data_IF_943916353126
#
_entry.id   IF_943916353126
#
_cell.length_a   1.000
_cell.length_b   1.000
_cell.length_c   1.000
_cell.angle_alpha   90.00
_cell.angle_beta   90.00
_cell.angle_gamma   90.00
#
_symmetry.space_group_name_H-M   'P 1'
#
loop_
_entity.id
_entity.type
_entity.pdbx_description
1 polymer ?
#
# COMPACT_ATOMS: atom_id res chain seq x y z
N UNK A 1 -20.79 -28.15 -1.62
CA UNK A 1 -20.36 -26.58 -2.42
C UNK A 1 -18.69 -26.74 -2.14
N UNK A 2 -17.73 -26.79 -3.53
CA UNK A 2 -16.09 -26.64 -3.02
C UNK A 2 -16.29 -25.00 -3.17
N UNK A 3 -14.84 -25.15 -1.88
CA UNK A 3 -14.35 -23.77 -1.16
C UNK A 3 -14.20 -22.72 -2.49
N UNK A 4 -14.94 -21.72 -2.81
CA UNK A 4 -14.32 -20.57 -3.47
C UNK A 4 -13.12 -20.38 -3.03
N UNK A 5 -11.96 -19.97 -3.81
CA UNK A 5 -10.66 -19.87 -3.81
C UNK A 5 -10.66 -18.23 -3.07
N UNK A 6 -10.59 -18.51 -1.95
CA UNK A 6 -9.65 -17.20 -1.04
C UNK A 6 -8.71 -16.50 -1.08
N UNK A 7 -8.32 -15.03 -1.89
CA UNK A 7 -7.46 -15.05 -2.05
C UNK A 7 -6.99 -13.70 -1.13
N UNK A 8 -5.72 -14.07 -0.21
CA UNK A 8 -5.32 -12.86 0.73
C UNK A 8 -3.68 -12.36 0.08
N UNK A 9 -3.77 -10.78 0.78
CA UNK A 9 -2.94 -10.53 0.77
C UNK A 9 -2.53 -9.34 2.21
N UNK A 10 -1.17 -9.85 2.40
CA UNK A 10 -0.42 -9.09 3.51
C UNK A 10 0.36 -8.41 3.60
N UNK A 11 0.24 -6.93 4.26
CA UNK A 11 1.46 -5.66 4.11
C UNK A 11 2.05 -6.07 5.94
N UNK A 12 2.77 -5.00 6.51
CA UNK A 12 3.27 -4.77 7.49
C UNK A 12 3.64 -3.82 6.90
N UNK A 13 3.80 -2.88 8.71
CA UNK A 13 4.75 -1.40 8.82
C UNK A 13 5.24 -1.15 10.18
N UNK A 14 6.11 -1.42 10.68
CA UNK A 14 6.51 -1.17 11.97
C UNK A 14 5.72 -2.49 12.67
N UNK A 15 4.76 -1.31 13.61
CA UNK A 15 4.03 -2.11 14.68
C UNK A 15 2.39 -3.08 14.23
N UNK A 16 2.21 -2.23 12.83
CA UNK A 16 0.75 -2.24 11.85
C UNK A 16 0.67 -3.44 10.71
N UNK A 17 0.21 -3.92 11.34
CA UNK A 17 -0.41 -5.29 9.77
C UNK A 17 -1.75 -5.26 9.18
N UNK A 18 -1.73 -5.51 8.04
CA UNK A 18 -3.05 -5.23 7.17
C UNK A 18 -2.80 -6.18 6.35
N UNK A 19 -4.60 -6.65 6.79
CA UNK A 19 -4.42 -8.49 5.58
C UNK A 19 -6.39 -7.96 4.76
N UNK A 20 -5.92 -8.43 3.33
CA UNK A 20 -7.02 -7.81 2.10
C UNK A 20 -7.16 -9.25 2.46
N UNK A 21 -8.51 -9.64 2.55
CA UNK A 21 -9.31 -11.02 1.86
C UNK A 21 -10.31 -10.82 0.88
N UNK A 22 -10.07 -11.73 0.21
CA UNK A 22 -11.35 -11.56 -1.60
C UNK A 22 -11.42 -12.82 -1.51
N UNK A 23 -12.55 -13.14 -1.82
CA UNK A 23 -13.69 -14.08 -1.89
C UNK A 23 -13.63 -13.83 -3.84
N UNK A 24 -13.66 -13.35 -4.14
CA UNK A 24 -13.94 -12.88 -5.69
C UNK A 24 -12.33 -12.44 -6.13
N UNK A 25 -11.67 -13.57 -7.04
CA UNK A 25 -10.33 -12.73 -7.78
C UNK A 25 -10.01 -12.76 -6.30
N UNK A 26 -8.40 -11.59 -7.67
CA UNK A 26 -7.28 -11.61 -6.65
C UNK A 26 -6.72 -10.26 -6.00
N UNK A 27 -6.20 -9.79 -5.38
CA UNK A 27 -6.04 -8.93 -4.01
C UNK A 27 -4.79 -8.51 -4.18
N UNK A 28 -4.73 -7.12 -3.63
CA UNK A 28 -3.55 -6.83 -3.22
C UNK A 28 -3.56 -5.60 -2.19
N UNK A 29 -2.27 -5.85 -0.95
CA UNK A 29 -2.77 -4.46 -0.26
C UNK A 29 -1.04 -4.12 0.42
N UNK A 30 -0.79 -2.61 0.37
CA UNK A 30 0.56 -2.90 0.67
C UNK A 30 -0.03 -0.88 2.14
N UNK A 31 0.81 -1.47 2.92
CA UNK A 31 0.86 -0.52 3.92
C UNK A 31 1.87 0.10 4.19
N UNK A 32 2.35 1.39 4.93
CA UNK A 32 3.93 1.89 4.96
C UNK A 32 3.04 3.02 6.45
N UNK A 33 3.94 3.35 7.24
CA UNK A 33 3.62 4.00 8.07
C UNK A 33 4.70 5.15 7.59
N UNK A 34 3.95 6.58 7.35
CA UNK A 34 4.91 7.40 7.63
C UNK A 34 6.06 7.83 8.19
N UNK A 35 6.93 8.31 8.17
CA UNK A 35 7.96 8.78 8.92
C UNK A 35 9.30 9.63 8.05
N UNK A 36 9.96 10.61 8.34
CA UNK A 36 10.73 11.17 7.38
C UNK A 36 11.54 10.30 6.88
N UNK A 37 11.44 9.96 5.58
CA UNK A 37 12.46 8.95 4.88
C UNK A 37 13.94 9.76 4.21
N UNK A 38 14.94 9.90 4.68
CA UNK A 38 16.11 10.47 4.74
C UNK A 38 16.19 10.08 3.20
N UNK A 39 16.55 9.08 2.54
CA UNK A 39 16.78 8.32 1.50
C UNK A 39 15.61 8.35 -0.06
N UNK A 40 14.56 8.92 0.03
CA UNK A 40 13.38 8.42 -0.78
C UNK A 40 14.04 9.04 -2.09
N UNK A 41 14.84 10.29 -2.13
CA UNK A 41 15.16 10.81 -3.79
C UNK A 41 16.05 9.57 -4.40
N UNK A 42 17.10 8.78 -3.48
CA UNK A 42 17.56 7.97 -4.01
C UNK A 42 16.47 6.50 -4.33
N UNK A 43 15.88 6.12 -3.46
CA UNK A 43 14.67 5.20 -3.83
C UNK A 43 14.21 5.54 -4.60
N UNK A 44 13.76 6.80 -5.24
CA UNK A 44 12.69 7.38 -6.69
C UNK A 44 12.97 6.82 -7.74
N UNK A 45 14.86 6.90 -8.10
CA UNK A 45 15.04 6.34 -8.86
C UNK A 45 15.02 5.21 -9.39
N UNK A 46 14.62 3.96 -8.54
CA UNK A 46 14.74 2.61 -8.46
C UNK A 46 13.33 1.91 -8.39
N UNK A 47 12.09 3.57 -8.72
CA UNK A 47 11.11 2.68 -8.16
C UNK A 47 9.72 3.75 -8.67
N UNK A 48 10.41 4.96 -9.31
CA UNK A 48 9.27 6.00 -10.52
C UNK A 48 10.01 5.50 -11.75
N UNK A 49 9.02 5.38 -12.49
CA UNK A 49 9.00 5.59 -13.91
C UNK A 49 9.56 6.96 -14.22
N UNK A 50 9.84 7.52 -15.61
CA UNK A 50 10.74 9.00 -15.98
C UNK A 50 9.27 9.82 -15.49
N UNK A 51 8.05 8.84 -16.24
CA UNK A 51 7.17 9.95 -15.90
C UNK A 51 6.70 10.81 -14.31
N UNK A 52 6.70 9.45 -13.91
CA UNK A 52 6.22 9.91 -12.14
C UNK A 52 7.32 10.24 -11.59
N UNK A 53 8.76 10.22 -12.28
CA UNK A 53 10.55 11.36 -11.73
C UNK A 53 9.53 12.80 -11.70
N UNK A 54 9.06 13.13 -13.51
CA UNK A 54 9.04 14.22 -13.73
C UNK A 54 7.68 15.20 -12.73
N UNK A 55 6.40 14.28 -12.79
CA UNK A 55 5.70 14.97 -11.45
C UNK A 55 6.06 15.02 -10.30
N UNK A 56 6.58 14.01 -9.75
CA UNK A 56 7.39 14.05 -8.32
C UNK A 56 8.47 15.36 -8.02
N UNK A 57 8.97 15.85 -9.24
CA UNK A 57 9.80 16.82 -9.08
C UNK A 57 9.04 17.96 -8.84
N UNK A 58 8.14 17.95 -9.33
CA UNK A 58 7.17 19.04 -9.02
C UNK A 58 6.54 19.24 -7.61
N UNK A 59 6.78 18.23 -6.68
CA UNK A 59 5.97 18.26 -4.98
C UNK A 59 6.87 18.95 -4.16
N UNK A 60 6.23 19.94 -3.59
CA UNK A 60 6.54 20.71 -2.57
C UNK A 60 7.51 19.38 -1.30
N UNK A 61 8.92 20.54 -0.77
CA UNK A 61 9.95 19.12 -0.56
C UNK A 61 9.20 18.85 0.84
N UNK A 62 8.16 19.20 1.35
CA UNK A 62 7.42 18.99 2.49
C UNK A 62 6.53 17.81 2.43
N UNK A 63 5.72 17.57 1.30
CA UNK A 63 5.11 16.87 1.01
C UNK A 63 5.91 15.83 0.34
N UNK A 64 7.06 15.54 -0.30
CA UNK A 64 7.41 14.32 -1.04
C UNK A 64 7.73 13.63 -0.69
N UNK A 65 8.35 13.19 1.01
CA UNK A 65 8.63 11.77 1.36
C UNK A 65 7.23 10.94 1.07
N UNK A 66 6.19 11.92 1.59
CA UNK A 66 4.87 11.53 1.98
C UNK A 66 3.94 11.14 0.67
N UNK A 67 4.24 11.74 -0.14
CA UNK A 67 4.37 11.06 -1.79
C UNK A 67 5.05 10.63 -2.53
N UNK A 68 5.92 9.85 -2.34
CA UNK A 68 7.17 8.55 -2.13
C UNK A 68 6.36 7.63 -1.56
N UNK A 69 5.80 7.39 -0.80
CA UNK A 69 5.40 6.53 0.35
C UNK A 69 4.33 5.93 -0.42
N UNK A 70 3.00 6.91 -0.76
CA UNK A 70 2.13 7.38 -1.09
C UNK A 70 2.23 6.47 -2.62
N UNK A 71 3.16 6.75 -3.65
CA UNK A 71 3.17 6.09 -4.68
C UNK A 71 3.96 4.54 -4.87
N UNK A 72 4.95 4.54 -3.89
CA UNK A 72 5.52 3.14 -3.56
C UNK A 72 3.84 2.00 -2.63
N UNK A 73 3.07 2.46 -1.96
CA UNK A 73 2.06 1.48 -1.65
C UNK A 73 1.07 1.38 -2.52
N UNK A 74 1.08 2.10 -3.65
CA UNK A 74 -0.02 2.01 -5.22
C UNK A 74 0.74 1.22 -5.23
N UNK A 75 2.10 1.05 -6.01
CA UNK A 75 2.77 0.60 -7.07
C UNK A 75 2.80 -1.20 -6.15
N UNK A 76 3.12 -1.19 -5.00
CA UNK A 76 3.27 -2.93 -4.02
C UNK A 76 1.91 -3.30 -4.15
N UNK A 77 0.70 -2.62 -3.88
CA UNK A 77 -0.69 -3.22 -3.53
C UNK A 77 -0.97 -3.65 -5.09
N UNK A 78 -0.24 -3.02 -6.69
CA UNK A 78 -0.80 -3.97 -7.67
C UNK A 78 0.79 -4.93 -7.88
N UNK A 79 1.85 -4.76 -7.40
CA UNK A 79 2.60 -5.87 -7.60
C UNK A 79 1.75 -7.01 -7.02
N UNK A 80 1.69 -7.05 -6.07
CA UNK A 80 0.74 -7.78 -4.91
C UNK A 80 -0.73 -8.91 -5.34
N UNK A 81 -0.91 -8.18 -5.78
CA UNK A 81 -2.50 -8.39 -6.59
C UNK A 81 -2.52 -8.93 -7.94
N UNK A 82 -1.34 -8.91 -8.98
CA UNK A 82 -0.35 -9.34 -9.68
C UNK A 82 -0.16 -11.03 -9.36
N UNK A 83 0.07 -11.27 -7.90
CA UNK A 83 0.40 -12.88 -7.45
C UNK A 83 1.82 -13.25 -7.66
N UNK A 84 2.59 -11.96 -8.13
CA UNK A 84 4.28 -12.60 -8.27
C UNK A 84 5.28 -11.92 -6.85
N UNK A 85 4.69 -11.21 -6.70
CA UNK A 85 5.79 -10.18 -5.04
C UNK A 85 6.47 -9.15 -6.09
N UNK A 86 7.35 -9.16 -4.86
CA UNK A 86 8.59 -8.18 -5.47
C UNK A 86 9.69 -8.70 -6.31
N UNK A 87 8.99 -9.80 -6.98
CA UNK A 87 9.93 -10.14 -8.36
C UNK A 87 9.67 -9.48 -9.65
N UNK A 88 8.44 -8.03 -9.89
CA UNK A 88 8.28 -7.61 -10.40
C UNK A 88 8.74 -5.93 -10.50
N UNK A 89 9.91 -5.57 -11.49
CA UNK A 89 10.49 -4.39 -11.06
C UNK A 89 9.64 -3.28 -10.96
N UNK A 90 9.59 -2.26 -10.15
CA UNK A 90 8.37 -1.56 -9.83
C UNK A 90 8.49 0.23 -10.93
N UNK A 91 9.68 -0.01 -12.05
CA UNK A 91 10.29 0.49 -12.73
C UNK A 91 8.91 0.50 -13.99
N UNK A 92 8.70 -0.62 -14.23
CA UNK A 92 7.72 -1.57 -15.48
C UNK A 92 6.29 -0.74 -15.26
N UNK A 93 5.80 -0.42 -14.32
CA UNK A 93 4.28 -0.39 -13.62
C UNK A 93 4.26 0.86 -13.34
N UNK A 94 3.37 2.14 -13.77
CA UNK A 94 2.97 3.49 -13.78
C UNK A 94 1.97 3.38 -13.08
N UNK A 95 1.77 3.87 -11.80
CA UNK A 95 0.27 4.29 -10.75
C UNK A 95 -0.23 5.79 -10.84
N UNK A 96 0.92 6.71 -11.13
CA UNK A 96 0.69 7.78 -10.64
C UNK A 96 0.05 8.37 -9.22
N UNK A 97 -0.54 9.41 -9.12
CA UNK A 97 -0.99 9.40 -7.53
C UNK A 97 -2.78 9.40 -7.74
N UNK A 98 -3.15 10.10 -8.64
CA UNK A 98 -4.67 10.28 -8.59
C UNK A 98 -5.59 8.67 -9.69
N UNK A 99 -4.42 8.31 -10.04
CA UNK A 99 -5.81 7.04 -10.82
C UNK A 99 -6.57 6.35 -10.13
N UNK A 100 -7.29 6.23 -10.37
CA UNK A 100 -8.54 4.80 -9.65
C UNK A 100 -8.50 4.01 -10.25
N UNK A 101 -7.49 3.25 -11.67
CA UNK A 101 -7.27 2.19 -12.19
C UNK A 101 -6.23 2.51 -13.20
N UNK A 102 -5.52 1.60 -13.17
CA UNK A 102 -3.96 1.18 -13.53
C UNK A 102 -3.99 0.25 -14.81
N UNK A 103 -3.36 0.31 -15.93
CA UNK A 103 -3.07 -0.91 -16.74
C UNK A 103 -1.58 -1.65 -15.91
N UNK A 104 -1.54 -3.06 -16.11
CA UNK A 104 -0.18 -3.38 -15.94
C UNK A 104 -0.24 -5.00 -17.00
N UNK A 105 0.26 -5.70 -17.12
CA UNK A 105 0.51 -6.88 -18.17
C UNK A 105 -0.97 -6.99 -19.08
N UNK A 106 -1.25 -5.94 -19.45
CA UNK A 106 -2.30 -6.29 -20.19
C UNK A 106 -3.86 -6.76 -19.16
N UNK A 107 -3.65 -6.45 -18.08
CA UNK A 107 -4.62 -6.06 -17.37
C UNK A 107 -4.66 -5.02 -16.54
N UNK A 108 -6.25 -4.52 -16.02
CA UNK A 108 -6.92 -3.48 -15.37
C UNK A 108 -6.72 -3.74 -13.89
N UNK A 109 -6.04 -2.65 -13.03
CA UNK A 109 -6.25 -2.68 -11.56
C UNK A 109 -7.03 -1.53 -11.09
N UNK A 110 -8.21 -1.85 -10.07
CA UNK A 110 -8.60 -0.47 -9.63
C UNK A 110 -7.67 -0.26 -8.23
N UNK A 111 -7.47 0.76 -8.09
CA UNK A 111 -6.63 1.43 -6.58
C UNK A 111 -7.47 1.98 -5.95
N UNK A 112 -7.31 2.15 -4.35
CA UNK A 112 -8.25 2.71 -3.50
C UNK A 112 -7.26 2.63 -2.56
N UNK A 113 -7.30 4.04 -1.88
CA UNK A 113 -6.74 4.57 -0.70
C UNK A 113 -7.33 3.92 0.61
N UNK A 114 -6.67 3.18 1.70
CA UNK A 114 -7.25 3.10 2.89
C UNK A 114 -7.70 3.95 3.44
N UNK A 115 -8.51 4.19 3.87
CA UNK A 115 -8.99 5.33 5.24
C UNK A 115 -8.67 5.02 6.42
N UNK A 116 -7.56 4.65 6.12
CA UNK A 116 -6.82 5.06 7.98
C UNK A 116 -6.28 6.36 8.30
N UNK A 117 -6.36 6.13 9.67
CA UNK A 117 -6.29 7.63 9.76
C UNK A 117 -4.89 7.96 10.61
N UNK A 118 -4.17 8.94 11.15
CA UNK A 118 -2.82 9.02 11.67
C UNK A 118 -1.81 8.92 10.37
N UNK A 119 -0.78 8.37 11.27
CA UNK A 119 0.68 8.18 10.35
C UNK A 119 0.71 6.90 9.27
N UNK A 120 -0.28 6.37 8.94
CA UNK A 120 -0.14 5.56 7.86
C UNK A 120 -0.88 5.47 6.56
N UNK A 121 -0.56 5.32 5.57
CA UNK A 121 -0.49 4.96 3.75
C UNK A 121 -0.67 4.09 3.50
N UNK A 122 -1.74 3.49 2.99
CA UNK A 122 -1.76 2.27 2.13
C UNK A 122 -2.82 2.19 1.04
N UNK A 123 -2.80 1.26 0.33
CA UNK A 123 -3.42 1.07 -0.74
C UNK A 123 -4.21 -0.51 -1.04
N UNK A 124 -4.97 -0.54 -1.32
CA UNK A 124 -5.43 -2.27 -1.88
C UNK A 124 -5.53 -1.98 -3.79
N UNK A 125 -4.88 -2.45 -3.96
CA UNK A 125 -5.16 -3.15 -5.95
C UNK A 125 -6.23 -4.52 -5.56
N UNK A 126 -7.32 -4.52 -6.68
CA UNK A 126 -8.10 -5.77 -7.14
C UNK A 126 -8.57 -5.66 -8.61
N UNK A 127 -8.85 -6.92 -9.84
CA UNK A 127 -9.50 -6.31 -10.95
C UNK A 127 -10.69 -5.83 -10.87
N UNK A 128 -11.27 -5.65 -9.67
CA UNK A 128 -12.97 -5.15 -9.37
C UNK A 128 -12.86 -3.96 -8.84
N UNK A 129 -13.70 -2.94 -9.21
CA UNK A 129 -14.20 -1.43 -8.29
C UNK A 129 -14.84 -2.07 -7.18
N UNK A 130 -14.77 -2.34 -5.91
CA UNK A 130 -15.52 -3.33 -5.10
C UNK A 130 -15.70 -2.08 -3.68
N UNK A 131 -16.37 -2.46 -2.86
CA UNK A 131 -16.61 -1.32 -1.89
C UNK A 131 -15.51 -2.41 -0.61
N UNK A 132 -14.53 -1.70 -0.34
CA UNK A 132 -13.97 -2.10 0.84
C UNK A 132 -14.40 -2.20 2.14
N UNK A 133 -14.31 -3.30 2.97
CA UNK A 133 -14.98 -3.27 4.23
C UNK A 133 -13.52 -3.30 5.22
N UNK A 134 -13.36 -2.44 5.71
CA UNK A 134 -12.23 -2.66 6.42
C UNK A 134 -13.10 -3.05 8.27
N UNK A 135 -11.71 -3.72 8.90
CA UNK A 135 -11.82 -3.67 10.32
C UNK A 135 -10.46 -3.47 10.93
N UNK A 136 -10.90 -2.76 11.87
CA UNK A 136 -9.47 -2.66 12.63
C UNK A 136 -9.62 -3.50 14.01
N UNK A 137 -8.80 -4.28 14.25
CA UNK A 137 -8.62 -5.33 15.45
C UNK A 137 -7.74 -4.51 16.38
N UNK A 138 -7.98 -4.26 17.88
CA UNK A 138 -7.04 -3.89 18.85
C UNK A 138 -5.57 -4.93 19.18
N UNK A 139 -4.63 -3.61 18.94
CA UNK A 139 -3.23 -4.33 19.12
C UNK A 139 -3.35 -5.12 20.70
N UNK A 140 -3.18 -6.79 20.93
CA UNK A 140 -2.85 -6.54 22.18
C UNK A 140 -1.74 -6.42 23.05
N UNK A 141 -0.70 -5.91 22.21
CA UNK A 141 0.25 -4.41 22.80
C UNK A 141 0.18 -3.80 23.67
N UNK A 142 -1.32 -3.01 23.76
CA UNK A 142 -1.72 -1.39 24.30
C UNK A 142 -1.83 -2.22 25.87
N UNK A 143 -1.86 -3.11 26.08
CA UNK A 143 -2.66 -3.61 27.73
C UNK A 143 -1.22 -3.51 28.61
N UNK A 144 -0.22 -3.58 28.54
CA UNK A 144 0.81 -3.41 29.59
C UNK A 144 1.57 -2.51 29.91
N UNK A 145 0.93 -0.94 29.19
CA UNK A 145 1.42 0.77 29.93
C UNK A 145 0.49 1.18 30.54
N UNK A 146 0.10 0.65 31.99
CA UNK A 146 -0.48 1.16 32.56
C UNK A 146 -1.18 0.71 34.10
N UNK A 147 0.20 0.57 35.21
CA UNK A 147 -0.07 0.07 37.04
C UNK A 147 1.38 1.17 36.98
N UNK A 148 0.57 2.25 37.97
CA UNK A 148 1.73 2.68 38.90
C UNK A 148 1.87 2.30 39.78
N UNK A 149 3.26 1.77 39.85
CA UNK A 149 3.72 1.02 41.22
C UNK A 149 3.57 2.17 42.19
N UNK A 150 3.02 1.54 43.41
CA UNK A 150 2.70 2.30 44.55
C UNK A 150 3.13 1.13 45.48
N UNK A 151 4.04 1.51 46.32
CA UNK A 151 4.81 1.44 47.51
C UNK A 151 5.74 2.49 47.89
#
# INVERSE_FOLDING_TARGET
MPARDIEVSQSHSHDWSAVAVSAVGLIGIDIERWHPLANYRQLARHIMTDREVRMFEDIPRELSARKFLELWTRKEAVLKCVGHGLQQDPLTLHTGWDEQAVQFGGLHYYLHALPIRGELIGHVASHHPRKIIMRTLPSQFDVQLGQPDTT
#
